data_IF_268375853986
#
_entry.id   IF_268375853986
#
_cell.length_a   1.000
_cell.length_b   1.000
_cell.length_c   1.000
_cell.angle_alpha   90.00
_cell.angle_beta   90.00
_cell.angle_gamma   90.00
#
_symmetry.space_group_name_H-M   'P 1'
#
loop_
_entity.id
_entity.type
_entity.pdbx_description
1 polymer ?
#
# COMPACT_ATOMS: atom_id res chain seq x y z
N UNK A 1 -1.78 33.70 -2.66
CA UNK A 1 -0.45 33.16 -1.90
C UNK A 1 -0.57 33.15 -0.35
N UNK A 2 -1.79 34.11 0.51
CA UNK A 2 -2.15 33.99 2.01
C UNK A 2 -2.82 32.82 2.11
N UNK A 3 -3.78 32.07 1.30
CA UNK A 3 -4.48 31.24 1.55
C UNK A 3 -3.66 29.64 1.95
N UNK A 4 -2.66 29.38 1.19
CA UNK A 4 -1.92 27.48 2.32
C UNK A 4 -1.48 28.30 3.26
N UNK A 5 -0.59 29.18 3.95
CA UNK A 5 -0.22 29.32 5.30
C UNK A 5 -1.58 29.36 6.27
N UNK A 6 -2.36 29.97 5.90
CA UNK A 6 -3.79 29.72 6.73
C UNK A 6 -4.46 28.39 6.95
N UNK A 7 -4.68 27.69 5.51
CA UNK A 7 -4.90 26.48 5.29
C UNK A 7 -4.15 25.39 6.93
N UNK A 8 -2.94 25.80 6.52
CA UNK A 8 -1.87 24.74 7.48
C UNK A 8 -2.07 25.22 9.19
N UNK A 9 -1.96 26.42 9.15
CA UNK A 9 -2.38 26.82 10.88
C UNK A 9 -3.65 26.25 11.14
N UNK A 10 -4.71 25.94 10.53
CA UNK A 10 -5.94 25.78 10.79
C UNK A 10 -5.88 24.18 10.98
N UNK A 11 -5.01 23.36 9.97
CA UNK A 11 -4.86 21.86 10.01
C UNK A 11 -3.60 21.82 11.23
N UNK A 12 -2.87 22.17 11.55
CA UNK A 12 -2.21 22.31 12.48
C UNK A 12 -2.93 22.23 14.34
N UNK A 13 -3.64 23.15 14.65
CA UNK A 13 -4.60 23.38 15.39
C UNK A 13 -5.60 22.19 15.66
N UNK A 14 -6.35 21.67 14.71
CA UNK A 14 -7.22 20.63 14.41
C UNK A 14 -6.47 19.06 14.78
N UNK A 15 -5.16 18.66 14.63
CA UNK A 15 -4.59 17.91 14.57
C UNK A 15 -3.74 18.01 16.21
N UNK A 16 -3.85 19.12 16.94
CA UNK A 16 -3.18 18.90 18.41
C UNK A 16 -4.82 18.92 19.04
N UNK A 17 -5.55 19.48 18.64
CA UNK A 17 -7.13 19.17 19.23
C UNK A 17 -7.25 17.66 19.26
N UNK A 18 -6.96 17.16 18.22
CA UNK A 18 -7.46 15.49 18.28
C UNK A 18 -6.59 14.98 18.78
N UNK A 19 -5.41 15.13 18.87
CA UNK A 19 -4.69 14.52 19.75
C UNK A 19 -4.54 15.06 21.07
N UNK A 20 -4.78 15.99 21.48
CA UNK A 20 -4.90 16.27 23.44
C UNK A 20 -6.57 15.74 23.79
N UNK A 21 -7.68 15.44 22.80
CA UNK A 21 -8.43 15.02 23.08
C UNK A 21 -8.58 13.73 23.49
N UNK A 22 -7.96 12.71 22.51
CA UNK A 22 -7.20 11.63 22.51
C UNK A 22 -6.71 11.04 23.78
N UNK A 23 -5.28 12.12 23.94
CA UNK A 23 -4.90 11.53 25.37
C UNK A 23 -5.72 11.76 26.69
N UNK A 24 -7.02 12.13 26.66
CA UNK A 24 -7.68 12.43 27.99
C UNK A 24 -8.94 11.06 27.72
N UNK A 25 -9.16 10.69 26.44
CA UNK A 25 -10.68 10.15 26.33
C UNK A 25 -9.95 8.86 26.36
N UNK A 26 -8.81 8.37 25.76
CA UNK A 26 -8.18 7.34 26.08
C UNK A 26 -8.65 6.52 27.32
N UNK A 27 -7.62 6.97 28.44
CA UNK A 27 -7.30 7.00 29.73
C UNK A 27 -8.72 6.51 30.59
N UNK A 28 -9.83 7.67 30.34
CA UNK A 28 -11.29 7.78 30.72
C UNK A 28 -12.01 6.79 29.89
N UNK A 29 -12.12 6.29 29.10
CA UNK A 29 -12.55 5.72 28.27
C UNK A 29 -12.32 3.79 28.80
N UNK A 30 -10.68 3.79 29.06
CA UNK A 30 -10.29 2.73 30.09
C UNK A 30 -10.80 2.08 31.24
N UNK A 31 -10.48 3.37 31.71
CA UNK A 31 -11.17 3.44 33.38
C UNK A 31 -12.93 3.18 33.21
N UNK A 32 -13.87 3.88 32.65
CA UNK A 32 -15.05 3.31 32.39
C UNK A 32 -15.12 2.04 31.97
N UNK A 33 -14.43 1.76 31.29
CA UNK A 33 -14.54 0.10 30.56
C UNK A 33 -14.25 -0.45 32.26
N UNK A 34 -13.49 -0.52 32.76
CA UNK A 34 -13.13 -1.41 34.27
C UNK A 34 -14.38 -0.88 35.50
N UNK A 35 -14.74 -0.12 35.31
CA UNK A 35 -15.94 0.91 36.15
C UNK A 35 -17.59 -0.24 35.76
N UNK A 36 -17.66 -0.42 34.69
CA UNK A 36 -18.85 -0.71 34.43
C UNK A 36 -18.87 -2.29 34.14
N UNK A 37 -19.23 -3.01 35.09
CA UNK A 37 -19.67 -4.41 35.21
C UNK A 37 -20.04 -4.62 34.02
N UNK A 38 -19.33 -6.05 33.29
CA UNK A 38 -19.64 -6.49 32.11
C UNK A 38 -19.45 -8.17 32.77
N UNK A 39 -20.82 -9.08 32.75
CA UNK A 39 -21.50 -9.80 33.05
C UNK A 39 -21.13 -10.78 32.31
N UNK A 40 -20.44 -12.16 32.76
CA UNK A 40 -19.84 -13.22 31.70
C UNK A 40 -18.66 -12.84 31.42
N UNK A 41 -17.54 -12.02 31.29
CA UNK A 41 -16.73 -12.01 31.11
C UNK A 41 -15.62 -12.14 32.57
N UNK A 42 -14.10 -12.91 32.05
CA UNK A 42 -13.10 -13.03 33.00
C UNK A 42 -12.64 -12.03 33.46
N UNK A 43 -11.70 -11.64 34.42
CA UNK A 43 -11.11 -10.49 34.83
C UNK A 43 -10.49 -9.96 33.88
N UNK A 44 -9.66 -11.00 33.31
CA UNK A 44 -8.74 -11.02 31.93
C UNK A 44 -9.30 -10.59 30.95
N UNK A 45 -10.58 -11.08 30.45
CA UNK A 45 -11.08 -10.37 29.48
C UNK A 45 -11.50 -9.00 29.74
N UNK A 46 -11.97 -8.46 30.48
CA UNK A 46 -12.07 -7.24 31.33
C UNK A 46 -11.14 -6.43 31.06
N UNK A 47 -10.25 -6.77 31.67
CA UNK A 47 -9.36 -5.58 31.67
C UNK A 47 -8.83 -5.41 29.78
N UNK A 48 -8.94 -6.59 29.49
CA UNK A 48 -8.17 -6.42 27.65
C UNK A 48 -9.11 -5.76 26.91
N UNK A 49 -10.63 -6.04 27.22
CA UNK A 49 -11.62 -4.74 26.58
C UNK A 49 -11.34 -3.60 27.17
N UNK A 50 -10.93 -3.16 28.16
CA UNK A 50 -10.71 -1.76 28.50
C UNK A 50 -9.20 -1.45 27.46
N UNK A 51 -8.20 -2.06 27.55
CA UNK A 51 -6.88 -1.55 26.95
C UNK A 51 -7.08 -1.87 25.41
N UNK A 52 -7.84 -2.45 24.82
CA UNK A 52 -8.17 -2.60 23.57
C UNK A 52 -9.16 -1.28 23.14
N UNK A 53 -10.47 -0.34 24.37
CA UNK A 53 -11.26 0.61 23.78
C UNK A 53 -9.85 1.52 24.13
N UNK A 54 -8.85 1.83 25.17
CA UNK A 54 -8.09 3.06 25.20
C UNK A 54 -7.32 2.48 23.88
N UNK A 55 -6.75 1.79 23.21
CA UNK A 55 -6.13 1.67 22.17
C UNK A 55 -6.72 1.98 20.64
N UNK A 56 -7.80 1.96 20.64
CA UNK A 56 -9.07 2.61 19.20
C UNK A 56 -9.09 3.65 19.53
N UNK A 57 -8.93 4.47 20.92
CA UNK A 57 -9.34 5.83 20.98
C UNK A 57 -7.83 6.32 20.50
N UNK A 58 -6.90 5.99 20.94
CA UNK A 58 -5.36 6.57 20.88
C UNK A 58 -5.18 6.16 18.95
N UNK A 59 -5.69 4.65 18.47
CA UNK A 59 -5.59 4.97 16.90
C UNK A 59 -6.58 5.85 16.60
N UNK A 60 -7.68 6.11 16.73
CA UNK A 60 -8.72 6.94 15.65
C UNK A 60 -8.40 8.68 15.93
N UNK A 61 -7.70 8.71 17.35
CA UNK A 61 -7.27 10.42 17.45
C UNK A 61 -5.48 10.50 17.43
N UNK A 62 -4.75 9.58 16.43
CA UNK A 62 -3.44 9.38 17.08
C UNK A 62 -2.80 10.47 18.14
N UNK A 63 -3.44 9.64 18.92
CA UNK A 63 -2.62 10.88 20.36
C UNK A 63 -1.62 10.25 20.45
N UNK A 64 -1.07 9.20 20.18
CA UNK A 64 0.47 8.51 19.94
C UNK A 64 0.63 7.97 18.63
N UNK A 65 1.69 7.94 17.94
CA UNK A 65 2.15 7.11 17.04
C UNK A 65 1.70 5.71 16.64
N UNK A 66 1.01 5.34 15.98
CA UNK A 66 0.19 4.08 15.63
C UNK A 66 1.00 3.01 16.69
N UNK A 67 2.00 2.73 16.52
CA UNK A 67 3.58 1.70 16.86
C UNK A 67 3.76 1.91 17.92
N UNK A 68 3.66 2.88 18.68
CA UNK A 68 3.61 2.70 20.07
C UNK A 68 2.51 2.89 21.06
N UNK A 69 1.39 2.98 20.30
CA UNK A 69 0.06 2.79 20.72
C UNK A 69 -0.06 1.22 20.96
N UNK A 70 0.64 0.93 19.94
CA UNK A 70 0.50 -0.76 19.76
C UNK A 70 1.22 -1.66 20.91
N UNK A 71 2.87 -1.46 20.92
CA UNK A 71 3.58 -1.44 21.82
C UNK A 71 2.77 -0.95 23.16
N UNK A 72 2.55 -0.47 23.46
CA UNK A 72 2.17 0.40 24.84
C UNK A 72 0.59 -0.46 25.46
N UNK A 73 0.27 -0.92 24.28
CA UNK A 73 -0.98 -2.26 24.12
C UNK A 73 -0.40 -3.52 24.72
N UNK A 74 0.52 -3.99 24.26
CA UNK A 74 1.38 -5.29 24.53
C UNK A 74 1.81 -5.06 26.35
N UNK A 75 2.48 -3.88 26.17
CA UNK A 75 2.99 -3.65 27.54
C UNK A 75 1.64 -3.38 28.74
N UNK A 76 1.03 -3.04 28.67
CA UNK A 76 0.20 -2.65 29.67
C UNK A 76 -0.91 -4.10 29.42
N UNK A 77 -1.16 -5.08 28.55
CA UNK A 77 -1.25 -6.97 28.82
C UNK A 77 -0.46 -7.18 29.75
N UNK A 78 0.67 -6.89 30.01
CA UNK A 78 1.52 -7.80 30.21
C UNK A 78 1.54 -7.39 31.90
N UNK A 79 2.01 -5.83 32.02
CA UNK A 79 1.79 -5.43 33.11
C UNK A 79 0.48 -5.21 34.20
N UNK A 80 -0.65 -5.30 33.43
CA UNK A 80 -1.85 -6.29 34.01
C UNK A 80 -2.03 -7.24 34.22
N UNK A 81 -1.28 -8.03 34.15
CA UNK A 81 -1.49 -9.61 34.36
C UNK A 81 -2.31 -10.18 33.58
N UNK A 82 -2.76 -9.71 32.17
CA UNK A 82 -3.88 -10.20 31.23
C UNK A 82 -3.14 -11.57 31.08
N UNK A 83 -2.16 -11.78 30.13
CA UNK A 83 -1.43 -12.20 29.69
C UNK A 83 0.17 -12.58 30.14
N UNK A 84 0.67 -14.13 29.88
CA UNK A 84 2.18 -13.94 30.09
C UNK A 84 2.99 -13.59 28.78
N UNK A 85 4.00 -12.63 29.35
CA UNK A 85 5.06 -11.94 28.15
C UNK A 85 5.45 -12.54 27.14
N UNK A 86 5.87 -14.37 27.23
CA UNK A 86 6.21 -14.80 26.35
C UNK A 86 4.92 -15.11 25.12
N UNK A 87 3.83 -15.17 25.35
CA UNK A 87 2.28 -15.08 24.90
C UNK A 87 2.18 -14.22 24.05
N UNK A 88 2.53 -12.84 24.51
CA UNK A 88 1.99 -11.27 24.19
C UNK A 88 3.01 -11.15 23.48
N UNK A 89 4.55 -11.38 23.54
CA UNK A 89 5.72 -11.15 22.55
C UNK A 89 6.10 -11.48 21.74
N UNK A 90 5.29 -13.26 21.06
CA UNK A 90 5.62 -14.20 20.27
C UNK A 90 4.10 -14.07 19.14
N UNK A 91 3.45 -12.91 19.75
CA UNK A 91 3.14 -12.35 17.91
C UNK A 91 3.82 -11.45 17.33
N UNK A 92 4.93 -10.84 17.50
CA UNK A 92 5.43 -9.81 17.19
C UNK A 92 6.62 -10.57 15.84
N UNK A 93 6.88 -12.01 16.27
CA UNK A 93 7.45 -13.19 15.66
C UNK A 93 6.64 -13.97 14.71
N UNK A 94 5.30 -13.15 14.35
CA UNK A 94 4.99 -13.96 13.51
C UNK A 94 5.40 -13.81 12.13
N UNK A 95 5.40 -15.17 10.89
CA UNK A 95 6.13 -14.39 9.76
C UNK A 95 5.30 -13.71 8.70
N UNK A 96 4.50 -13.39 9.00
CA UNK A 96 3.53 -12.36 7.92
C UNK A 96 4.30 -10.73 8.66
N UNK A 97 4.95 -10.73 9.53
CA UNK A 97 6.28 -9.85 9.82
C UNK A 97 7.08 -9.76 8.82
N UNK A 98 8.26 -11.06 8.93
CA UNK A 98 9.33 -10.58 8.04
C UNK A 98 8.82 -10.79 6.74
N UNK A 99 7.62 -11.50 6.22
CA UNK A 99 7.10 -11.25 5.04
C UNK A 99 6.95 -9.64 4.56
N UNK A 100 6.09 -9.46 5.54
CA UNK A 100 6.61 -7.34 5.26
C UNK A 100 7.49 -6.59 5.24
N UNK A 101 8.46 -6.72 6.01
CA UNK A 101 9.66 -6.43 6.35
C UNK A 101 10.12 -6.61 4.66
N UNK A 102 10.73 -7.93 4.37
CA UNK A 102 11.41 -8.23 3.29
C UNK A 102 10.93 -7.23 2.14
N UNK A 103 9.25 -7.45 1.50
CA UNK A 103 8.97 -7.00 0.50
C UNK A 103 8.88 -5.32 0.73
N UNK A 104 8.82 -4.93 1.89
CA UNK A 104 9.34 -3.33 2.17
C UNK A 104 10.40 -3.19 1.35
N UNK A 105 11.87 -3.72 2.28
CA UNK A 105 13.13 -3.41 1.65
C UNK A 105 12.97 -3.65 -0.13
N UNK A 106 12.41 -4.40 -0.35
CA UNK A 106 12.68 -5.09 -2.16
C UNK A 106 11.86 -3.49 -2.74
N UNK A 107 10.93 -3.46 -2.15
CA UNK A 107 9.99 -2.11 -2.83
C UNK A 107 10.87 -0.74 -2.54
N UNK A 108 11.18 -1.26 -1.51
CA UNK A 108 12.68 0.66 -1.72
C UNK A 108 13.76 0.50 -2.40
N UNK A 109 14.23 -0.93 -2.57
CA UNK A 109 15.40 -1.14 -3.59
C UNK A 109 15.02 -0.43 -5.19
N UNK A 110 13.64 -0.76 -5.45
CA UNK A 110 12.92 -0.91 -6.47
C UNK A 110 13.14 0.41 -6.78
N UNK A 111 12.89 1.82 -5.88
CA UNK A 111 12.61 3.07 -5.70
C UNK A 111 13.77 3.86 -5.77
N UNK A 112 14.76 2.99 -4.74
CA UNK A 112 16.51 3.27 -4.74
C UNK A 112 17.29 3.34 -5.78
N UNK A 113 16.93 2.09 -6.64
CA UNK A 113 17.21 2.42 -8.00
C UNK A 113 16.93 2.22 -9.44
N UNK A 114 15.78 3.45 -9.12
CA UNK A 114 15.16 4.13 -9.93
C UNK A 114 14.68 3.51 -11.26
N UNK A 115 14.24 1.70 -10.62
CA UNK A 115 13.63 1.32 -12.14
C UNK A 115 11.99 1.58 -12.05
N UNK A 116 11.60 1.55 -10.85
CA UNK A 116 9.91 1.76 -10.65
C UNK A 116 9.43 3.61 -11.83
N UNK A 117 10.86 4.35 -12.01
CA UNK A 117 10.71 5.23 -13.23
C UNK A 117 10.92 5.22 -14.25
N UNK A 118 12.03 3.64 -14.47
CA UNK A 118 12.06 3.33 -15.77
C UNK A 118 10.73 2.41 -16.30
N UNK A 119 10.00 1.70 -15.17
CA UNK A 119 8.92 0.88 -15.57
C UNK A 119 8.04 2.17 -16.49
N UNK A 120 7.84 3.26 -15.38
CA UNK A 120 6.72 4.56 -16.24
C UNK A 120 7.29 4.74 -16.68
N UNK A 121 7.83 5.22 -17.06
CA UNK A 121 8.22 5.51 -18.73
C UNK A 121 8.26 4.35 -20.20
N UNK A 122 8.72 3.53 -19.79
CA UNK A 122 9.00 2.11 -20.71
C UNK A 122 7.05 2.60 -21.00
N UNK A 123 6.25 1.97 -20.07
CA UNK A 123 4.57 2.73 -20.41
C UNK A 123 4.05 3.53 -21.31
N UNK A 124 4.65 4.96 -20.59
CA UNK A 124 4.74 6.15 -21.44
C UNK A 124 4.82 6.23 -22.98
N UNK A 125 5.54 5.10 -23.35
CA UNK A 125 6.26 5.71 -24.52
C UNK A 125 5.36 5.26 -25.87
N UNK A 126 4.55 4.18 -25.20
CA UNK A 126 3.25 3.87 -26.32
C UNK A 126 2.47 4.73 -27.12
N UNK A 127 2.68 4.96 -28.50
CA UNK A 127 2.06 5.76 -29.06
C UNK A 127 -0.22 6.01 -28.81
N UNK A 128 -0.41 4.92 -28.78
CA UNK A 128 -1.51 5.12 -28.00
C UNK A 128 -2.30 5.36 -27.01
N UNK A 129 -0.99 5.46 -26.15
CA UNK A 129 -1.46 5.65 -24.70
C UNK A 129 -1.74 7.65 -24.54
N UNK A 130 -0.98 8.40 -25.49
CA UNK A 130 -1.06 9.01 -25.10
C UNK A 130 -1.71 10.23 -26.39
N UNK A 131 -2.60 9.65 -26.81
CA UNK A 131 -3.37 10.26 -27.93
C UNK A 131 -4.66 10.83 -27.91
N UNK A 132 -5.28 10.76 -26.62
CA UNK A 132 -6.29 10.99 -25.68
C UNK A 132 -6.48 11.44 -24.37
N UNK A 133 -7.06 13.00 -23.85
CA UNK A 133 -7.14 13.16 -22.64
C UNK A 133 -7.37 11.95 -21.62
N UNK A 134 -8.44 10.96 -22.12
CA UNK A 134 -9.05 9.93 -21.51
C UNK A 134 -7.74 8.77 -21.56
N UNK A 135 -7.04 9.06 -22.57
CA UNK A 135 -5.95 7.45 -22.63
C UNK A 135 -4.36 7.91 -21.93
N UNK A 136 -4.18 9.11 -22.02
CA UNK A 136 -3.34 9.80 -21.15
C UNK A 136 -3.86 9.46 -19.68
N UNK A 137 -4.88 9.68 -19.62
CA UNK A 137 -5.31 9.33 -17.83
C UNK A 137 -5.77 8.33 -17.58
N UNK A 138 -6.45 7.24 -18.64
CA UNK A 138 -6.28 5.50 -18.45
C UNK A 138 -5.26 4.87 -18.40
N UNK A 139 -3.82 5.61 -19.36
CA UNK A 139 -2.33 5.06 -19.01
C UNK A 139 -1.64 5.55 -17.79
N UNK A 140 -1.78 6.74 -16.89
CA UNK A 140 -1.19 7.44 -15.82
C UNK A 140 -1.81 6.42 -14.52
N UNK A 141 -3.03 5.93 -14.71
CA UNK A 141 -3.75 5.28 -13.57
C UNK A 141 -3.28 3.95 -13.83
N UNK A 142 -3.09 3.25 -14.90
CA UNK A 142 -2.80 1.64 -14.82
C UNK A 142 -1.11 1.85 -14.49
N UNK A 143 -0.43 2.35 -15.26
CA UNK A 143 1.01 2.90 -14.59
C UNK A 143 1.19 3.00 -12.76
N UNK A 144 0.55 4.03 -12.01
CA UNK A 144 0.11 4.47 -10.54
C UNK A 144 -0.43 2.85 -9.98
N UNK A 145 -1.08 2.19 -10.91
CA UNK A 145 -1.57 0.51 -10.16
C UNK A 145 -0.68 -0.21 -10.01
N UNK A 146 0.01 -0.20 -11.30
CA UNK A 146 0.98 -1.54 -11.36
C UNK A 146 2.06 -1.30 -10.51
N UNK A 147 2.61 -0.29 -10.56
CA UNK A 147 3.56 0.28 -9.21
C UNK A 147 3.06 -0.12 -8.33
N UNK A 148 1.95 0.53 -7.36
CA UNK A 148 1.70 0.38 -6.23
C UNK A 148 1.08 -0.77 -5.61
N UNK A 149 0.82 -1.68 -6.60
CA UNK A 149 0.79 -3.29 -6.44
C UNK A 149 2.18 -3.60 -5.28
N UNK A 150 3.14 -3.29 -5.83
CA UNK A 150 4.55 -3.52 -5.12
C UNK A 150 5.18 -2.63 -4.20
N UNK A 151 5.05 -1.53 -4.77
CA UNK A 151 5.63 -0.40 -3.88
C UNK A 151 4.32 0.15 -3.01
N UNK A 152 4.68 0.92 -2.12
CA UNK A 152 3.42 1.72 -1.10
C UNK A 152 2.73 2.92 -1.63
N UNK A 153 1.32 2.23 -1.72
CA UNK A 153 0.23 3.87 -1.98
C UNK A 153 0.88 5.03 -2.13
N UNK A 154 1.53 5.47 -0.82
CA UNK A 154 2.28 6.91 -0.81
C UNK A 154 3.42 6.96 -1.75
N UNK A 155 4.00 6.52 -1.67
CA UNK A 155 5.25 6.36 -2.28
C UNK A 155 5.17 6.72 -4.08
N UNK A 156 4.44 5.51 -4.69
CA UNK A 156 4.02 5.59 -5.80
C UNK A 156 3.37 6.70 -6.25
N UNK A 157 2.39 7.00 -5.12
CA UNK A 157 1.94 8.55 -5.49
C UNK A 157 2.51 9.58 -5.68
N UNK A 158 3.66 9.68 -4.70
CA UNK A 158 4.59 10.94 -4.75
C UNK A 158 5.64 10.70 -5.67
N UNK A 159 6.02 9.73 -6.47
CA UNK A 159 7.14 9.28 -7.68
C UNK A 159 6.13 9.90 -8.64
N UNK A 160 4.76 9.41 -8.94
CA UNK A 160 3.93 10.13 -10.13
C UNK A 160 3.17 11.32 -9.80
N UNK A 161 3.60 11.71 -8.74
CA UNK A 161 3.03 12.97 -8.86
C UNK A 161 4.15 14.23 -9.44
N UNK A 162 5.03 14.37 -9.90
CA UNK A 162 5.82 15.04 -10.65
C UNK A 162 6.05 14.71 -12.40
N UNK A 163 5.31 13.19 -12.56
CA UNK A 163 5.26 12.88 -13.83
C UNK A 163 3.80 13.34 -14.42
N UNK A 164 3.15 13.40 -13.55
CA UNK A 164 1.73 13.88 -14.00
C UNK A 164 1.67 15.76 -14.17
N UNK A 165 2.36 16.12 -13.22
CA UNK A 165 2.47 17.38 -12.94
C UNK A 165 3.20 17.75 -14.66
N UNK A 166 4.60 17.12 -14.79
CA UNK A 166 5.54 16.95 -15.98
C UNK A 166 4.45 16.96 -17.25
N UNK A 167 3.53 15.89 -17.43
CA UNK A 167 2.17 15.97 -18.64
C UNK A 167 1.76 16.91 -18.40
N UNK A 168 1.07 17.35 -17.66
CA UNK A 168 0.11 18.40 -17.72
C UNK A 168 1.01 20.11 -18.27
N UNK A 169 2.18 20.11 -17.87
CA UNK A 169 3.04 21.27 -18.05
C UNK A 169 3.36 20.56 -19.49
N UNK A 170 3.28 19.75 -20.65
CA UNK A 170 3.97 19.28 -21.38
C UNK A 170 2.21 19.67 -22.33
N UNK A 171 0.91 19.75 -21.60
CA UNK A 171 0.10 20.19 -22.42
C UNK A 171 -0.19 21.83 -22.37
N UNK A 172 0.20 22.41 -21.46
CA UNK A 172 -0.22 24.00 -21.05
C UNK A 172 -0.77 24.09 -20.26
N UNK A 173 -1.13 23.10 -19.14
CA UNK A 173 -2.39 22.67 -18.18
C UNK A 173 -2.32 23.00 -16.93
N UNK A 174 -1.11 23.52 -16.92
CA UNK A 174 -0.59 23.59 -15.39
C UNK A 174 -1.22 24.99 -14.60
N UNK A 175 -1.71 24.82 -14.04
CA UNK A 175 -2.91 26.24 -13.33
C UNK A 175 -4.38 26.62 -13.63
N UNK A 176 -4.54 25.92 -15.19
CA UNK A 176 -5.18 25.97 -15.63
C UNK A 176 -6.92 25.51 -14.94
N UNK A 177 -7.12 25.10 -13.58
CA UNK A 177 -8.17 24.50 -12.82
C UNK A 177 -9.14 25.49 -12.94
N UNK A 178 -9.50 26.70 -13.07
CA UNK A 178 -10.77 27.14 -13.44
C UNK A 178 -11.18 27.45 -14.86
N UNK A 179 -10.42 26.66 -15.84
CA UNK A 179 -10.68 26.45 -17.02
C UNK A 179 -10.63 24.83 -17.69
N UNK A 180 -10.28 24.48 -16.94
CA UNK A 180 -10.01 23.04 -17.40
C UNK A 180 -9.93 21.96 -16.19
N UNK A 181 -11.57 21.07 -15.57
CA UNK A 181 -11.03 20.23 -14.94
C UNK A 181 -9.91 19.11 -14.90
N UNK A 182 -9.34 18.69 -16.23
CA UNK A 182 -8.15 17.97 -16.29
C UNK A 182 -7.70 17.25 -15.43
N UNK A 183 -6.99 18.54 -15.18
CA UNK A 183 -5.62 18.45 -14.17
C UNK A 183 -6.34 17.96 -12.57
N UNK A 184 -7.36 18.13 -12.33
CA UNK A 184 -7.58 17.83 -11.13
C UNK A 184 -7.90 16.14 -11.28
N UNK A 185 -8.51 15.71 -12.72
CA UNK A 185 -8.97 14.62 -12.81
C UNK A 185 -7.42 13.87 -13.19
N UNK A 186 -6.33 14.26 -13.60
CA UNK A 186 -5.42 13.84 -14.07
C UNK A 186 -4.41 13.20 -12.48
N UNK A 187 -4.69 14.04 -11.74
CA UNK A 187 -3.81 14.03 -10.52
C UNK A 187 -4.94 12.90 -9.35
N UNK A 188 -6.21 13.09 -9.67
CA UNK A 188 -6.75 12.41 -8.32
C UNK A 188 -6.85 10.92 -9.37
N UNK A 189 -6.61 10.55 -10.88
CA UNK A 189 -6.49 9.35 -11.19
C UNK A 189 -4.98 8.52 -10.55
N UNK A 190 -4.29 9.49 -9.89
CA UNK A 190 -3.01 9.10 -9.60
C UNK A 190 -3.47 8.11 -7.53
N UNK A 191 -3.66 8.77 -7.18
CA UNK A 191 -4.61 8.66 -5.95
C UNK A 191 -5.56 7.96 -6.08
N UNK A 192 -5.89 7.73 -6.62
CA UNK A 192 -7.48 6.43 -6.61
C UNK A 192 -6.97 5.39 -7.15
N UNK A 193 -6.06 5.57 -8.18
CA UNK A 193 -5.29 4.04 -9.04
C UNK A 193 -4.37 3.50 -7.90
N UNK A 194 -3.41 4.23 -7.11
CA UNK A 194 -2.60 3.63 -6.81
C UNK A 194 -3.33 3.21 -4.98
N UNK A 195 -4.61 3.28 -4.62
CA UNK A 195 -5.22 3.24 -3.32
C UNK A 195 -6.13 1.94 -3.73
N UNK A 196 -6.44 1.48 -5.24
CA UNK A 196 -7.13 0.02 -5.77
C UNK A 196 -6.70 -0.42 -5.95
N UNK A 197 -4.71 -0.31 -5.68
CA UNK A 197 -3.65 -1.50 -6.34
C UNK A 197 -3.94 -2.38 -4.79
N UNK A 198 -4.94 -3.49 -4.55
CA UNK A 198 -5.47 -4.66 -3.39
C UNK A 198 -4.95 -5.80 -3.82
N UNK A 199 -4.74 -5.88 -5.26
CA UNK A 199 -4.27 -7.40 -5.89
C UNK A 199 -3.36 -8.35 -5.67
N UNK A 200 -2.02 -7.29 -5.09
CA UNK A 200 -1.10 -8.20 -4.38
C UNK A 200 -1.23 -8.18 -2.58
N UNK A 201 -0.37 -9.56 -2.18
CA UNK A 201 -0.64 -9.83 -0.79
C UNK A 201 0.77 -8.38 -0.28
N UNK A 202 1.82 -8.09 -0.95
CA UNK A 202 2.81 -7.48 -0.14
C UNK A 202 2.60 -5.68 -0.94
N UNK A 203 1.41 -5.78 -1.40
CA UNK A 203 1.16 -4.33 -1.85
C UNK A 203 0.82 -3.15 -0.51
N UNK A 204 -0.02 -3.90 0.10
CA UNK A 204 -0.18 -3.13 0.86
C UNK A 204 -0.23 -4.01 2.61
N UNK A 205 -0.07 -3.33 3.80
CA UNK A 205 -0.41 -3.87 5.22
C UNK A 205 -1.62 -4.73 5.42
N UNK A 206 -2.55 -3.64 5.14
CA UNK A 206 -3.97 -4.18 4.84
C UNK A 206 -4.16 -5.94 4.48
N UNK A 207 -3.28 -5.89 3.19
CA UNK A 207 -3.72 -7.09 2.37
C UNK A 207 -3.30 -8.39 3.48
N UNK A 208 -2.00 -8.21 4.48
CA UNK A 208 -1.42 -8.99 4.80
C UNK A 208 -2.01 -9.35 6.44
N UNK A 209 -2.41 -8.24 6.66
CA UNK A 209 -3.70 -8.28 8.20
C UNK A 209 -4.57 -9.11 8.09
N UNK A 210 -5.07 -9.20 6.72
CA UNK A 210 -6.74 -9.74 6.10
C UNK A 210 -6.21 -11.09 5.74
N UNK A 211 -4.98 -11.53 5.62
CA UNK A 211 -4.25 -12.93 5.10
C UNK A 211 -3.73 -13.72 6.54
N UNK A 212 -3.67 -13.01 7.10
CA UNK A 212 -3.29 -13.08 9.23
C UNK A 212 -4.71 -13.74 9.75
N UNK A 213 -5.59 -12.40 9.51
CA UNK A 213 -7.03 -12.85 9.86
C UNK A 213 -7.91 -13.81 9.61
N UNK A 214 -8.03 -14.25 8.39
CA UNK A 214 -8.21 -15.18 7.52
C UNK A 214 -7.70 -16.55 8.13
N UNK A 215 -6.52 -16.81 8.27
CA UNK A 215 -5.81 -17.68 9.07
C UNK A 215 -5.80 -18.35 10.31
N UNK A 216 -6.25 -17.13 10.95
CA UNK A 216 -6.46 -17.43 12.44
C UNK A 216 -8.01 -17.52 12.96
N UNK A 217 -8.76 -16.85 12.24
CA UNK A 217 -10.29 -16.74 11.91
C UNK A 217 -10.71 -18.03 11.98
N UNK A 218 -10.44 -18.33 10.12
CA UNK A 218 -11.26 -19.03 9.52
C UNK A 218 -10.17 -20.46 9.38
N UNK A 219 -9.31 -20.48 10.13
CA UNK A 219 -8.62 -21.71 9.85
C UNK A 219 -7.87 -21.92 8.10
N UNK A 220 -8.16 -20.83 7.68
CA UNK A 220 -8.07 -20.91 6.24
C UNK A 220 -6.79 -20.43 5.86
N UNK A 221 -5.72 -21.09 5.36
CA UNK A 221 -4.67 -20.38 4.69
C UNK A 221 -4.70 -19.95 3.21
N UNK A 222 -4.32 -18.95 2.89
CA UNK A 222 -4.04 -18.25 1.31
C UNK A 222 -3.30 -18.53 1.17
N UNK A 223 -2.38 -18.87 0.19
CA UNK A 223 -1.28 -18.81 -0.63
C UNK A 223 -1.32 -17.56 -0.87
N UNK A 224 0.01 -16.88 -1.43
CA UNK A 224 -0.10 -16.02 -1.90
C UNK A 224 -0.88 -15.93 -3.57
N UNK A 225 -0.92 -17.00 -4.22
CA UNK A 225 -1.51 -17.28 -5.50
C UNK A 225 -2.79 -17.07 -5.25
N UNK A 226 -3.48 -17.65 -4.10
CA UNK A 226 -5.31 -17.55 -3.94
C UNK A 226 -5.48 -16.06 -3.50
N UNK A 227 -4.92 -15.16 -2.62
CA UNK A 227 -5.14 -14.16 -2.64
C UNK A 227 -5.06 -13.20 -4.35
N UNK A 228 -3.93 -13.32 -4.98
CA UNK A 228 -4.12 -12.63 -6.11
C UNK A 228 -5.02 -13.57 -7.13
N UNK A 229 -5.26 -14.56 -7.08
CA UNK A 229 -6.85 -14.95 -7.58
C UNK A 229 -8.28 -14.56 -7.44
N UNK A 230 -8.14 -14.01 -6.01
CA UNK A 230 -9.34 -13.54 -5.84
C UNK A 230 -9.61 -12.03 -5.99
N UNK A 231 -8.51 -11.24 -5.40
CA UNK A 231 -8.71 -9.96 -5.40
C UNK A 231 -7.75 -9.07 -6.46
N UNK A 232 -7.07 -9.78 -7.58
CA UNK A 232 -6.70 -9.22 -8.69
C UNK A 232 -7.86 -8.58 -9.67
N UNK A 233 -8.87 -9.50 -9.93
CA UNK A 233 -10.25 -9.10 -10.87
C UNK A 233 -10.82 -8.31 -10.25
N UNK A 234 -10.77 -8.02 -8.83
CA UNK A 234 -11.60 -6.67 -7.72
C UNK A 234 -10.85 -5.72 -8.38
N UNK A 235 -9.49 -5.33 -8.36
CA UNK A 235 -8.42 -4.83 -8.57
C UNK A 235 -8.95 -3.69 -9.80
N UNK A 236 -8.87 -5.01 -10.55
CA UNK A 236 -8.82 -4.57 -11.93
C UNK A 236 -10.16 -3.48 -12.10
N UNK A 237 -11.74 -4.34 -11.77
CA UNK A 237 -12.90 -3.58 -12.04
C UNK A 237 -12.74 -2.70 -11.28
N UNK A 238 -12.29 -2.12 -9.98
CA UNK A 238 -12.09 -1.27 -9.13
C UNK A 238 -11.24 0.01 -9.86
N UNK A 239 -10.21 -0.04 -10.82
CA UNK A 239 -9.62 0.64 -11.33
C UNK A 239 -10.39 1.34 -12.70
N UNK A 240 -10.70 0.42 -13.22
CA UNK A 240 -11.74 0.61 -14.55
C UNK A 240 -12.81 1.55 -13.96
N UNK A 241 -13.15 1.30 -12.94
CA UNK A 241 -14.24 2.12 -12.55
C UNK A 241 -13.84 3.37 -12.03
N UNK A 242 -12.55 3.55 -11.36
CA UNK A 242 -11.80 4.86 -11.10
C UNK A 242 -11.74 5.88 -12.49
N UNK A 243 -11.68 4.85 -13.27
CA UNK A 243 -11.20 5.83 -14.59
C UNK A 243 -12.48 6.10 -15.78
N UNK A 244 -13.30 5.10 -15.23
CA UNK A 244 -15.36 5.35 -16.04
C UNK A 244 -15.50 6.64 -15.18
N UNK A 245 -15.36 6.77 -13.45
CA UNK A 245 -16.08 7.65 -12.99
C UNK A 245 -14.95 9.37 -13.21
N UNK A 246 -13.64 9.27 -13.47
CA UNK A 246 -12.80 10.59 -13.31
C UNK A 246 -13.18 11.16 -15.09
N UNK A 247 -13.37 9.91 -15.78
CA UNK A 247 -12.83 10.42 -17.15
C UNK A 247 -14.50 11.16 -17.63
N UNK A 248 -15.94 11.00 -16.87
CA UNK A 248 -16.69 11.39 -16.77
C UNK A 248 -16.78 12.44 -15.70
N UNK A 249 -16.38 12.65 -14.95
CA UNK A 249 -16.74 14.24 -13.69
C UNK A 249 -15.91 15.35 -14.54
N UNK A 250 -14.30 14.95 -14.84
CA UNK A 250 -13.29 15.68 -15.41
C UNK A 250 -12.83 15.66 -16.91
N UNK A 251 -14.12 15.24 -17.75
CA UNK A 251 -14.14 15.44 -19.39
C UNK A 251 -13.50 16.27 -19.60
N UNK A 252 -12.52 16.47 -20.67
CA UNK A 252 -12.22 17.67 -21.50
C UNK A 252 -12.03 17.03 -22.83
N UNK A 253 -12.83 17.90 -23.96
CA UNK A 253 -13.06 18.02 -25.13
C UNK A 253 -11.89 18.24 -26.03
N UNK A 254 -11.17 19.36 -25.33
CA UNK A 254 -9.90 20.01 -26.29
C UNK A 254 -9.09 19.00 -26.40
N UNK A 255 -8.73 19.13 -28.00
CA UNK A 255 -7.54 18.13 -28.42
C UNK A 255 -6.33 18.49 -27.60
N UNK A 256 -5.44 17.51 -27.37
CA UNK A 256 -4.05 17.53 -26.81
C UNK A 256 -3.10 18.31 -27.77
N UNK A 257 -3.17 19.95 -27.58
CA UNK A 257 -2.30 20.56 -28.26
C UNK A 257 -1.41 20.37 -27.32
N UNK A 258 0.15 19.92 -27.56
CA UNK A 258 0.52 19.93 -26.91
C UNK A 258 1.76 18.08 -27.23
N UNK A 259 3.01 18.22 -27.23
CA UNK A 259 3.68 16.77 -27.20
C UNK A 259 4.04 15.86 -25.87
N UNK A 260 3.46 15.63 -25.50
CA UNK A 260 3.56 14.79 -24.43
C UNK A 260 4.62 13.12 -24.61
N UNK A 261 4.71 12.99 -25.95
CA UNK A 261 6.29 11.89 -26.56
C UNK A 261 7.38 13.23 -26.41
N UNK A 262 7.24 13.98 -26.52
CA UNK A 262 8.36 14.96 -26.63
C UNK A 262 8.86 14.98 -24.90
N UNK A 263 8.37 15.05 -24.35
CA UNK A 263 8.45 15.13 -22.69
C UNK A 263 9.11 13.49 -22.21
N UNK A 264 7.80 12.49 -22.42
CA UNK A 264 8.15 11.44 -22.69
C UNK A 264 9.75 10.78 -22.99
N UNK A 265 10.33 11.46 -24.01
CA UNK A 265 11.45 11.09 -25.03
C UNK A 265 12.68 11.66 -24.22
N UNK A 266 12.52 12.71 -23.80
CA UNK A 266 13.64 13.84 -22.82
C UNK A 266 13.63 13.10 -21.47
N UNK A 267 12.42 12.59 -21.12
CA UNK A 267 12.92 12.20 -19.53
C UNK A 267 13.42 10.34 -20.01
N UNK A 268 12.76 10.02 -20.75
CA UNK A 268 13.94 8.49 -20.81
C UNK A 268 15.28 8.78 -21.44
N UNK A 269 15.81 10.01 -21.74
CA UNK A 269 16.65 10.02 -22.47
C UNK A 269 17.94 10.14 -21.00
N UNK A 270 17.11 10.77 -19.85
CA UNK A 270 17.75 11.20 -18.53
C UNK A 270 18.11 10.11 -17.77
N UNK A 271 17.31 8.82 -18.41
CA UNK A 271 17.26 7.73 -17.53
C UNK A 271 18.37 6.98 -18.22
N UNK A 272 19.16 7.66 -19.18
CA UNK A 272 20.39 6.68 -20.25
C UNK A 272 20.21 4.97 -19.99
N UNK A 273 21.38 4.40 -20.05
CA UNK A 273 21.31 2.55 -20.10
C UNK A 273 20.73 2.33 -18.87
N UNK A 274 20.62 0.94 -18.63
CA UNK A 274 20.22 -0.11 -17.23
C UNK A 274 21.30 0.35 -16.73
N UNK A 275 21.34 0.52 -15.67
CA UNK A 275 22.71 0.65 -14.36
C UNK A 275 22.18 -0.56 -13.63
N UNK A 276 23.85 -0.96 -13.24
CA UNK A 276 23.22 -2.64 -12.20
C UNK A 276 22.85 -2.59 -11.01
N UNK A 277 22.55 -1.65 -10.66
CA UNK A 277 21.59 -2.00 -9.76
C UNK A 277 20.45 -1.58 -10.29
N UNK A 278 19.79 -1.02 -11.01
CA UNK A 278 18.61 -1.42 -11.82
C UNK A 278 18.61 -2.96 -12.25
N UNK A 279 19.22 -3.61 -12.91
CA UNK A 279 19.11 -5.00 -13.40
C UNK A 279 19.13 -6.11 -12.09
N UNK A 280 20.20 -5.51 -11.15
CA UNK A 280 20.08 -6.47 -9.99
C UNK A 280 18.57 -6.47 -8.99
N UNK A 281 18.01 -5.17 -8.79
CA UNK A 281 17.15 -5.39 -8.50
C UNK A 281 15.93 -5.69 -9.42
N UNK A 282 15.90 -5.59 -10.45
CA UNK A 282 15.02 -6.53 -11.44
C UNK A 282 15.02 -8.02 -11.32
N UNK A 283 16.56 -8.44 -11.35
CA UNK A 283 16.40 -9.90 -11.26
C UNK A 283 15.56 -10.32 -10.03
N UNK A 284 16.21 -10.18 -8.69
CA UNK A 284 15.56 -10.04 -7.51
C UNK A 284 13.99 -10.11 -7.62
N UNK A 285 13.68 -8.80 -7.85
CA UNK A 285 12.59 -8.61 -7.77
C UNK A 285 11.74 -10.49 -8.61
N UNK A 286 11.84 -10.14 -10.13
CA UNK A 286 11.22 -11.26 -10.74
C UNK A 286 11.47 -12.51 -10.20
N UNK A 287 12.98 -13.07 -9.49
CA UNK A 287 12.58 -14.51 -8.55
C UNK A 287 12.25 -14.44 -7.78
N UNK A 288 12.35 -13.47 -6.62
CA UNK A 288 11.03 -13.44 -5.47
C UNK A 288 9.03 -13.60 -6.06
N UNK A 289 8.94 -12.67 -6.77
CA UNK A 289 7.27 -13.14 -7.93
C UNK A 289 7.48 -14.54 -8.10
N UNK A 290 8.42 -15.10 -8.80
CA UNK A 290 8.01 -16.76 -9.92
C UNK A 290 8.04 -17.54 -8.21
N UNK A 291 8.80 -17.06 -7.52
CA UNK A 291 9.20 -17.86 -5.98
C UNK A 291 7.70 -17.80 -5.13
N UNK A 292 6.89 -16.92 -5.13
CA UNK A 292 5.97 -16.52 -4.50
C UNK A 292 4.60 -16.89 -5.15
N UNK A 293 4.43 -17.31 -6.52
CA UNK A 293 3.68 -17.85 -7.42
C UNK A 293 3.65 -19.30 -7.50
N UNK A 294 4.76 -19.96 -7.74
CA UNK A 294 4.61 -21.04 -7.96
C UNK A 294 4.18 -21.90 -7.51
N UNK A 295 4.53 -22.32 -6.03
CA UNK A 295 3.39 -23.31 -5.43
C UNK A 295 2.15 -23.54 -5.66
N UNK A 296 1.60 -22.14 -5.54
CA UNK A 296 0.06 -21.84 -5.72
C UNK A 296 -0.50 -22.48 -7.34
N UNK A 297 0.60 -22.56 -8.27
CA UNK A 297 0.53 -22.52 -9.64
C UNK A 297 0.71 -23.75 -10.12
N UNK A 298 1.46 -24.42 -9.31
CA UNK A 298 1.98 -25.96 -9.42
C UNK A 298 0.18 -26.50 -8.96
N UNK A 299 -0.36 -25.90 -7.76
CA UNK A 299 -1.21 -26.78 -6.87
C UNK A 299 -1.91 -27.34 -7.86
N UNK A 300 -2.30 -25.91 -8.82
CA UNK A 300 -3.47 -25.67 -9.81
C UNK A 300 -3.89 -26.56 -10.61
N UNK A 301 -2.34 -27.56 -10.80
CA UNK A 301 -2.31 -28.44 -12.12
C UNK A 301 -1.96 -29.77 -11.51
N UNK A 302 -1.55 -29.98 -10.57
CA UNK A 302 -1.18 -31.49 -9.54
C UNK A 302 -2.15 -31.82 -8.08
N UNK A 303 -3.40 -30.40 -7.63
CA UNK A 303 -3.92 -30.70 -6.60
C UNK A 303 -2.93 -30.19 -5.34
N UNK A 304 -3.41 -29.24 -4.30
CA UNK A 304 -2.50 -28.44 -3.30
C UNK A 304 -2.20 -29.61 -2.54
N UNK A 305 -2.40 -30.82 -2.21
CA UNK A 305 -2.03 -32.04 -1.53
C UNK A 305 -0.61 -32.80 -2.03
N UNK A 306 -0.39 -32.54 -3.42
CA UNK A 306 0.87 -32.59 -3.99
C UNK A 306 2.16 -32.64 -3.57
N UNK A 307 3.15 -33.37 -3.22
CA UNK A 307 4.34 -33.63 -2.45
C UNK A 307 5.34 -31.88 -3.12
N UNK A 308 4.88 -31.37 -4.23
CA UNK A 308 5.94 -30.77 -4.51
C UNK A 308 5.21 -29.11 -4.13
N UNK A 309 3.86 -28.95 -4.17
CA UNK A 309 3.54 -27.62 -3.57
C UNK A 309 4.04 -27.76 -1.98
N UNK A 310 3.68 -29.19 -0.90
CA UNK A 310 3.93 -28.93 -0.01
C UNK A 310 5.63 -28.77 0.18
N UNK A 311 6.19 -28.78 -0.28
CA UNK A 311 7.52 -29.09 -0.10
C UNK A 311 8.23 -27.20 -0.15
N UNK A 312 7.53 -27.23 -1.29
CA UNK A 312 7.68 -25.41 -1.09
C UNK A 312 7.06 -24.55 0.22
N UNK A 313 5.87 -24.70 -0.09
CA UNK A 313 4.91 -24.22 1.37
C UNK A 313 6.19 -24.50 2.64
N UNK A 314 6.48 -25.73 3.02
CA UNK A 314 6.95 -26.29 3.89
C UNK A 314 8.56 -25.78 4.31
N UNK A 315 9.18 -25.89 2.95
CA UNK A 315 11.10 -25.22 2.97
C UNK A 315 11.17 -24.19 2.70
N UNK A 316 9.94 -23.38 1.68
CA UNK A 316 10.20 -21.85 1.16
C UNK A 316 8.63 -21.13 1.20
N UNK A 317 8.58 -21.19 2.69
CA UNK A 317 7.43 -20.27 2.74
C UNK A 317 7.52 -18.67 2.66
N UNK A 318 6.55 -17.98 1.96
CA UNK A 318 6.55 -16.47 1.70
C UNK A 318 7.19 -15.75 1.90
N UNK A 319 8.11 -15.57 3.75
CA UNK A 319 8.39 -14.96 4.43
C UNK A 319 9.78 -15.09 4.37
N UNK A 320 10.33 -16.28 4.19
CA UNK A 320 11.76 -17.09 3.42
C UNK A 320 12.37 -16.46 1.95
N UNK A 321 11.31 -16.80 1.23
CA UNK A 321 11.50 -16.08 0.28
C UNK A 321 11.14 -14.60 -0.22
N UNK A 322 10.87 -13.54 0.52
CA UNK A 322 11.29 -12.58 0.97
C UNK A 322 12.75 -12.13 1.53
N UNK A 323 13.07 -12.97 2.74
CA UNK A 323 14.18 -12.52 3.33
C UNK A 323 15.37 -12.91 2.39
N UNK A 324 15.06 -14.22 1.07
CA UNK A 324 16.12 -14.65 0.44
C UNK A 324 16.33 -13.35 -0.44
N UNK A 325 15.21 -12.95 -1.05
CA UNK A 325 15.14 -11.89 -2.30
C UNK A 325 16.05 -10.75 -1.39
N UNK A 326 15.72 -10.16 0.17
CA UNK A 326 16.34 -9.35 0.82
C UNK A 326 17.60 -9.40 1.06
N UNK A 327 18.15 -10.17 0.78
CA UNK A 327 19.84 -10.98 1.02
C UNK A 327 20.35 -11.22 0.04
N UNK A 328 19.77 -11.01 -1.49
CA UNK A 328 20.39 -11.10 -2.83
C UNK A 328 20.64 -9.64 -3.41
N UNK A 329 20.09 -8.10 -2.56
CA UNK A 329 20.15 -7.56 -2.95
C UNK A 329 21.76 -6.90 -2.87
N UNK A 330 22.20 -6.08 -4.01
CA UNK A 330 23.87 -5.78 -3.80
C UNK A 330 23.76 -4.52 -2.81
#
# INVERSE_FOLDING_TARGET
>A
MPSEEVISYAEGRFELRKRLLGLVLGPLLFLLVLLLPMEGLSQEAHLLAGVFAWAVVYWVTEALPVAVTAILASVLSIALGIAPAAIVLAAYGDPIIFLFIGSFILAEAMRASGLDRRFAFALLRYTWATKTPARVMATVGVITWVLSLWVSNTATTAMMLPVGVGILSSLGRVGDANTSKFPIGLLLILTWSSSVAVGIPVGSPPNLIAIGMIRDLAERRLSFFDWVAVTMPIAILMLILCWLILRYRYRDDRSTEGDIRKYVAIEREKLGRWTRAEMNVAFVFLLAVVLWMLPGAIAMFSSPDAPIPQFFEKHLPESVVAMIAVGSLP
#
